data_IF_882493610334
#
_entry.id   IF_882493610334
#
_cell.length_a   1.000
_cell.length_b   1.000
_cell.length_c   1.000
_cell.angle_alpha   90.00
_cell.angle_beta   90.00
_cell.angle_gamma   90.00
#
_symmetry.space_group_name_H-M   'P 1'
#
loop_
_entity.id
_entity.type
_entity.pdbx_description
1 polymer ?
#
# COMPACT_ATOMS: atom_id res chain seq x y z
N UNK A 1 -0.58 -1.95 -12.93
CA UNK A 1 0.03 -0.69 -13.23
C UNK A 1 1.26 -0.07 -13.88
N UNK A 2 1.88 0.68 -14.38
CA UNK A 2 2.51 0.79 -14.65
C UNK A 2 3.43 2.53 -14.22
N UNK A 3 4.46 2.19 -14.15
CA UNK A 3 5.13 3.74 -13.82
C UNK A 3 4.71 5.36 -14.88
N UNK A 4 3.99 4.98 -15.67
CA UNK A 4 3.71 6.08 -17.12
C UNK A 4 2.53 6.47 -16.46
N UNK A 5 1.87 5.27 -15.93
CA UNK A 5 0.17 5.73 -15.48
C UNK A 5 0.29 6.21 -14.20
N UNK A 6 1.12 5.74 -13.19
CA UNK A 6 1.41 6.33 -11.76
C UNK A 6 2.25 8.14 -11.91
N UNK A 7 2.58 8.22 -12.67
CA UNK A 7 3.27 9.35 -13.02
C UNK A 7 2.46 10.42 -13.51
N UNK A 8 1.74 10.34 -14.56
CA UNK A 8 0.31 10.30 -15.34
C UNK A 8 -0.71 11.12 -13.74
N UNK A 9 -0.67 10.40 -13.07
CA UNK A 9 -1.74 10.38 -11.81
C UNK A 9 -1.36 11.31 -10.92
N UNK A 10 0.13 11.50 -10.81
CA UNK A 10 1.05 12.41 -10.14
C UNK A 10 1.06 13.69 -10.72
N UNK A 11 1.03 13.97 -11.74
CA UNK A 11 1.31 15.01 -13.23
C UNK A 11 -0.04 16.23 -12.41
N UNK A 12 -1.47 15.39 -12.10
CA UNK A 12 -2.43 16.59 -11.68
C UNK A 12 -2.40 16.75 -10.03
N UNK A 13 -1.22 16.74 -9.43
CA UNK A 13 -0.80 16.94 -8.21
C UNK A 13 -2.12 17.17 -7.47
N UNK A 14 -2.84 15.52 -7.11
CA UNK A 14 -3.74 15.32 -6.10
C UNK A 14 -3.52 15.36 -4.95
N UNK A 15 -4.36 15.78 -3.80
CA UNK A 15 -4.47 15.69 -2.41
C UNK A 15 -4.25 14.28 -1.76
N UNK A 16 -4.92 13.08 -2.62
CA UNK A 16 -5.64 11.82 -2.66
C UNK A 16 -4.96 11.16 -3.50
N UNK A 17 -4.54 10.20 -3.35
CA UNK A 17 -4.16 8.86 -4.73
C UNK A 17 -4.42 7.47 -4.45
N UNK A 18 -5.31 7.21 -4.80
CA UNK A 18 -5.83 5.74 -4.85
C UNK A 18 -5.00 5.17 -5.91
N UNK A 19 -4.35 3.36 -5.45
CA UNK A 19 -3.62 2.91 -6.36
C UNK A 19 -4.28 1.13 -5.78
N UNK A 20 -4.60 0.55 -6.92
CA UNK A 20 -5.04 -0.68 -7.09
C UNK A 20 -4.03 -1.75 -7.61
N UNK A 21 -3.26 -2.57 -6.56
CA UNK A 21 -2.30 -3.46 -7.38
C UNK A 21 -1.38 -2.82 -8.01
N UNK A 22 -0.50 -1.31 -7.72
CA UNK A 22 0.21 -0.31 -8.50
C UNK A 22 1.84 -1.43 -9.01
N UNK A 23 2.14 -2.33 -8.12
CA UNK A 23 3.36 -3.43 -8.98
C UNK A 23 2.81 -4.58 -9.19
N UNK A 24 1.50 -5.04 -9.66
CA UNK A 24 1.46 -6.10 -9.99
C UNK A 24 1.64 -6.18 -11.75
N UNK A 25 2.51 -7.37 -11.72
CA UNK A 25 3.31 -8.24 -12.43
C UNK A 25 4.59 -7.14 -13.27
N UNK A 26 4.91 -6.66 -12.59
CA UNK A 26 6.56 -6.02 -12.50
C UNK A 26 7.67 -6.31 -12.23
N UNK A 27 8.89 -6.00 -12.64
CA UNK A 27 10.06 -6.56 -11.84
C UNK A 27 10.36 -6.28 -10.53
N UNK A 28 11.40 -6.67 -9.68
CA UNK A 28 11.78 -6.07 -7.96
C UNK A 28 12.43 -4.46 -8.63
N UNK A 29 13.31 -4.40 -8.98
CA UNK A 29 13.75 -2.51 -9.49
C UNK A 29 12.58 -2.25 -10.06
N UNK A 30 11.42 -2.49 -10.96
CA UNK A 30 10.76 -1.45 -11.02
C UNK A 30 9.80 -0.80 -10.08
N UNK A 31 9.37 -2.08 -8.96
CA UNK A 31 8.85 -2.23 -7.71
C UNK A 31 9.44 -0.99 -6.86
N UNK A 32 10.27 -1.21 -6.82
CA UNK A 32 10.99 -0.02 -5.63
C UNK A 32 11.07 1.52 -6.21
N UNK A 33 10.95 1.54 -7.69
CA UNK A 33 11.56 2.60 -8.26
C UNK A 33 10.00 3.34 -7.96
N UNK A 34 8.60 2.90 -8.28
CA UNK A 34 7.47 3.04 -7.76
C UNK A 34 6.66 3.23 -5.96
N UNK A 35 7.56 2.36 -5.64
CA UNK A 35 7.22 2.81 -4.35
C UNK A 35 7.69 3.73 -3.86
N UNK A 36 9.32 4.56 -4.23
CA UNK A 36 9.96 5.77 -3.88
C UNK A 36 9.06 6.61 -4.16
N UNK A 37 8.29 6.22 -5.36
CA UNK A 37 7.89 7.88 -5.77
C UNK A 37 6.70 7.95 -5.13
N UNK A 38 5.69 7.01 -4.34
CA UNK A 38 4.65 6.67 -3.83
C UNK A 38 5.47 7.36 -2.23
N UNK A 39 6.00 7.19 -1.72
CA UNK A 39 6.95 7.63 -0.20
C UNK A 39 7.30 9.13 -0.68
N UNK A 40 7.77 9.87 -1.19
CA UNK A 40 8.32 11.06 -1.89
C UNK A 40 6.80 11.59 -1.57
N UNK A 41 6.19 11.23 -2.32
CA UNK A 41 4.22 11.90 -2.28
C UNK A 41 3.86 11.99 -0.73
N UNK A 42 4.23 10.85 0.07
CA UNK A 42 3.55 10.75 0.89
C UNK A 42 4.00 11.86 2.08
N UNK A 43 5.63 12.30 1.94
CA UNK A 43 6.31 13.16 2.44
C UNK A 43 5.83 14.46 1.95
N UNK A 44 5.47 14.92 1.11
CA UNK A 44 4.48 16.09 0.28
C UNK A 44 3.39 16.39 1.32
N UNK A 45 3.00 15.65 2.08
CA UNK A 45 1.92 15.56 2.80
C UNK A 45 0.60 15.26 2.38
N UNK A 46 0.73 14.33 1.02
CA UNK A 46 -0.30 13.80 0.66
C UNK A 46 -1.29 12.18 1.52
N UNK A 47 -2.43 12.10 0.87
CA UNK A 47 -2.71 10.84 1.40
C UNK A 47 -2.55 9.55 0.75
N UNK A 48 -2.44 8.69 0.44
CA UNK A 48 -1.99 7.61 -0.18
C UNK A 48 -2.87 6.20 -0.02
N UNK A 49 -3.68 5.80 -0.70
CA UNK A 49 -4.48 4.53 -0.32
C UNK A 49 -3.96 3.48 -1.27
N UNK A 50 -3.27 2.28 -0.49
CA UNK A 50 -3.06 1.20 -1.90
C UNK A 50 -3.63 0.04 -1.45
N UNK A 51 -4.16 -0.90 -2.17
CA UNK A 51 -4.65 -1.96 -2.57
C UNK A 51 -3.65 -3.17 -2.64
N UNK A 52 -3.46 -4.31 -2.39
CA UNK A 52 -2.54 -5.32 -2.33
C UNK A 52 -2.75 -6.17 -1.81
N UNK A 53 -2.44 -7.73 -2.34
CA UNK A 53 -2.62 -8.86 -1.83
C UNK A 53 -1.05 -8.97 -1.13
N UNK A 54 0.05 -8.47 -1.27
CA UNK A 54 1.41 -8.11 -0.81
C UNK A 54 1.72 -8.15 0.39
N UNK A 55 1.27 -8.40 1.31
CA UNK A 55 1.52 -8.11 3.21
C UNK A 55 2.94 -7.66 3.02
N UNK A 56 3.84 -8.26 2.42
CA UNK A 56 5.38 -8.21 2.81
C UNK A 56 5.85 -6.57 2.14
N UNK A 57 4.99 -6.09 1.26
CA UNK A 57 5.39 -4.93 0.01
C UNK A 57 4.75 -3.77 1.31
N UNK A 58 3.73 -4.09 1.76
CA UNK A 58 2.37 -3.31 2.26
C UNK A 58 3.15 -2.72 3.48
N UNK A 59 4.00 -3.99 4.20
CA UNK A 59 4.46 -3.51 5.34
C UNK A 59 5.79 -2.39 5.66
N UNK A 60 6.30 -2.51 3.94
CA UNK A 60 7.10 -1.55 4.14
C UNK A 60 7.10 -0.10 3.69
N UNK A 61 5.95 -0.17 3.25
CA UNK A 61 5.74 1.52 2.38
C UNK A 61 4.41 1.98 3.16
N UNK A 62 3.37 1.26 4.46
CA UNK A 62 2.20 1.91 5.04
C UNK A 62 2.44 2.21 6.41
N UNK A 63 1.49 3.03 6.86
CA UNK A 63 1.93 3.33 8.01
C UNK A 63 0.96 2.84 8.79
N UNK A 64 -0.24 2.48 8.30
CA UNK A 64 -1.03 1.49 9.08
C UNK A 64 -2.02 0.40 7.42
N UNK A 65 -2.49 -0.77 8.04
CA UNK A 65 -3.13 -1.67 7.16
C UNK A 65 -4.43 -1.62 7.93
N UNK A 66 -4.87 -2.09 6.89
CA UNK A 66 -6.81 -2.17 6.82
C UNK A 66 -6.78 -3.33 6.17
N UNK A 67 -7.39 -4.66 6.89
CA UNK A 67 -7.66 -5.90 6.89
C UNK A 67 -9.28 -6.10 6.22
N UNK A 68 -9.63 -6.20 4.96
CA UNK A 68 -10.78 -6.25 4.47
C UNK A 68 -11.41 -7.65 4.23
N UNK A 69 -12.52 -8.15 4.80
CA UNK A 69 -13.20 -9.48 4.38
C UNK A 69 -14.68 -9.06 4.23
N UNK A 70 -15.02 -9.72 2.95
CA UNK A 70 -16.48 -9.22 2.63
C UNK A 70 -17.27 -8.22 2.59
N UNK A 71 -16.56 -7.34 2.06
CA UNK A 71 -16.91 -5.94 2.02
C UNK A 71 -16.41 -4.84 3.19
N UNK A 72 -16.10 -5.15 4.30
CA UNK A 72 -16.26 -5.05 5.95
C UNK A 72 -14.95 -4.94 6.32
N UNK A 73 -14.52 -3.79 7.19
CA UNK A 73 -12.83 -3.38 7.39
C UNK A 73 -13.41 -4.27 9.28
N UNK A 74 -12.51 -5.58 8.94
CA UNK A 74 -12.41 -6.24 10.03
C UNK A 74 -10.92 -6.05 11.19
N UNK A 75 -10.09 -5.29 10.69
CA UNK A 75 -8.89 -4.89 11.19
C UNK A 75 -8.50 -3.37 10.95
N UNK A 76 -7.84 -2.99 12.30
CA UNK A 76 -7.02 -1.70 11.55
C UNK A 76 -5.53 -2.42 12.52
N UNK A 77 -4.38 -2.35 11.74
CA UNK A 77 -3.26 -2.48 11.91
C UNK A 77 -2.12 -1.09 12.05
N UNK A 78 -2.23 -0.26 13.31
CA UNK A 78 -1.09 0.83 13.27
C UNK A 78 0.68 0.19 13.29
N UNK A 79 1.70 1.03 12.82
CA UNK A 79 3.07 0.39 12.81
C UNK A 79 3.60 0.66 14.12
N UNK A 80 2.91 1.39 15.01
CA UNK A 80 3.08 0.79 16.37
C UNK A 80 2.79 -0.25 16.72
N UNK A 81 1.56 -0.94 16.30
CA UNK A 81 0.79 -2.46 17.01
C UNK A 81 2.26 -3.64 16.81
N UNK A 82 2.14 -4.09 17.93
CA UNK A 82 2.95 -5.73 17.67
C UNK A 82 2.39 -6.78 16.19
N UNK A 83 1.19 -6.20 16.18
CA UNK A 83 0.42 -7.07 15.01
C UNK A 83 1.37 -6.70 13.50
N UNK A 84 2.20 -5.38 13.37
CA UNK A 84 2.57 -5.21 12.30
C UNK A 84 3.71 -5.73 11.65
N UNK A 85 3.28 -7.09 11.37
CA UNK A 85 4.40 -7.56 10.57
C UNK A 85 3.48 -8.70 9.80
N UNK A 86 4.53 -9.54 9.17
CA UNK A 86 3.69 -10.49 8.14
C UNK A 86 3.19 -11.47 8.58
N UNK A 87 3.48 -11.85 9.70
CA UNK A 87 2.80 -13.36 10.47
C UNK A 87 1.59 -12.32 11.45
N UNK A 88 1.93 -11.25 11.57
CA UNK A 88 0.81 -10.72 12.46
C UNK A 88 -0.63 -10.78 11.68
N UNK A 89 -0.61 -9.83 10.44
CA UNK A 89 -1.07 -9.49 9.52
C UNK A 89 -1.89 -10.78 9.18
N UNK A 90 -1.26 -12.20 8.53
CA UNK A 90 -1.69 -13.19 7.62
C UNK A 90 -2.48 -13.58 8.78
N UNK A 91 -2.03 -13.99 9.96
CA UNK A 91 -3.06 -14.54 11.19
C UNK A 91 -4.39 -13.83 11.15
N UNK A 92 -4.47 -12.16 11.06
CA UNK A 92 -5.93 -12.06 11.06
C UNK A 92 -6.60 -12.18 9.58
N UNK A 93 -6.08 -12.41 8.44
CA UNK A 93 -6.74 -13.03 6.80
C UNK A 93 -7.07 -14.47 7.46
N UNK A 94 -6.36 -14.69 8.15
CA UNK A 94 -6.72 -16.76 8.29
C UNK A 94 -7.46 -16.82 9.21
N UNK A 95 -8.09 -15.45 9.77
CA UNK A 95 -9.01 -15.66 10.82
C UNK A 95 -10.44 -15.78 10.52
N UNK A 96 -10.61 -15.14 9.22
CA UNK A 96 -11.66 -14.94 8.40
C UNK A 96 -12.32 -15.86 7.07
#
# INVERSE_FOLDING_TARGET
MQKVVIAKALASNPDILIFDEPTRGIDIKAKNEIYNLLLEEKEKGKSILVFSPEVRELLNICSRLLVVHNGTIVAEVKQSDNRFTEKGILEIMHAY
#
